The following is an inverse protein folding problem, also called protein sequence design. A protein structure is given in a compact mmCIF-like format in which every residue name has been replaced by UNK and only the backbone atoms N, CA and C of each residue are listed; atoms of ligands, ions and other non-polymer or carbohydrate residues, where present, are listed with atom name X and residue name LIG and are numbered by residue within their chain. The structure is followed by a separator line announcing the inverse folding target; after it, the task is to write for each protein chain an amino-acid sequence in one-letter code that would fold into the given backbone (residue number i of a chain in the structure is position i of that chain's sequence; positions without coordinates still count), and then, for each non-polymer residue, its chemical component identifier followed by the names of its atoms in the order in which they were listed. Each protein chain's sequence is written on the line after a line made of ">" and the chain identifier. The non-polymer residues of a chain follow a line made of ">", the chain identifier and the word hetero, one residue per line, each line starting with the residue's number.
data_IF_974480467248
#
_entry.id   IF_974480467248
#
_cell.length_a   1.000
_cell.length_b   1.000
_cell.length_c   1.000
_cell.angle_alpha   90.00
_cell.angle_beta   90.00
_cell.angle_gamma   90.00
#
_symmetry.space_group_name_H-M   'P 1'
#
loop_
_entity.id
_entity.type
_entity.pdbx_description
1 polymer ?
#
# COMPACT_ATOMS: atom_id res chain seq x y z
N UNK A 1 12.54 14.92 -35.92
CA UNK A 1 12.23 15.77 -35.18
C UNK A 1 12.68 14.84 -33.83
N UNK A 2 13.76 15.04 -33.41
CA UNK A 2 14.43 14.29 -31.88
C UNK A 2 13.52 15.06 -30.98
N UNK A 3 12.90 13.94 -30.39
CA UNK A 3 12.25 14.10 -29.09
C UNK A 3 12.84 14.50 -28.10
N UNK A 4 13.01 15.48 -27.42
CA UNK A 4 13.84 15.63 -26.29
C UNK A 4 13.70 14.65 -25.07
N UNK A 5 14.42 13.95 -24.90
CA UNK A 5 14.66 12.96 -23.71
C UNK A 5 14.14 13.91 -22.65
N UNK A 6 13.02 13.39 -21.86
CA UNK A 6 12.52 14.40 -20.84
C UNK A 6 13.34 13.72 -19.60
N UNK A 7 14.29 14.31 -19.16
CA UNK A 7 14.71 13.95 -17.44
C UNK A 7 13.74 12.99 -16.86
N UNK A 8 14.66 12.22 -16.28
CA UNK A 8 13.68 10.71 -15.50
C UNK A 8 13.35 11.47 -14.35
N UNK A 9 13.95 12.70 -13.64
CA UNK A 9 13.77 13.27 -12.36
C UNK A 9 12.78 13.93 -12.88
N UNK A 10 12.10 14.71 -13.90
CA UNK A 10 10.95 15.66 -14.56
C UNK A 10 9.70 14.40 -14.02
N UNK A 11 10.16 13.40 -14.86
CA UNK A 11 8.81 12.69 -15.17
C UNK A 11 8.29 12.14 -13.73
N UNK A 12 9.32 11.66 -13.01
CA UNK A 12 8.81 11.49 -11.64
C UNK A 12 8.26 12.86 -10.84
N UNK A 13 8.26 13.66 -10.59
CA UNK A 13 8.44 15.24 -10.14
C UNK A 13 6.55 15.02 -10.69
N UNK A 14 6.83 15.25 -11.90
CA UNK A 14 5.19 15.39 -12.82
C UNK A 14 4.30 14.16 -12.35
N UNK A 15 4.95 12.83 -12.18
CA UNK A 15 3.75 12.07 -11.99
C UNK A 15 3.25 12.46 -10.14
N UNK A 16 4.33 12.96 -9.17
CA UNK A 16 3.95 13.04 -8.07
C UNK A 16 3.12 14.04 -8.05
N UNK A 17 3.44 14.73 -8.40
CA UNK A 17 2.80 16.23 -8.24
C UNK A 17 0.85 16.09 -9.16
N UNK A 18 0.89 14.92 -10.07
CA UNK A 18 -1.01 15.17 -10.76
C UNK A 18 -0.89 14.12 -9.57
N UNK A 19 -0.20 12.88 -9.11
CA UNK A 19 -1.07 11.87 -7.90
C UNK A 19 -1.40 12.93 -7.07
N UNK A 20 -0.53 13.21 -6.06
CA UNK A 20 -0.91 14.17 -5.24
C UNK A 20 -1.75 15.09 -5.23
N UNK A 21 -2.02 15.97 -6.34
CA UNK A 21 -2.98 17.25 -6.65
C UNK A 21 -4.17 16.76 -7.16
N UNK A 22 -4.43 15.63 -8.07
CA UNK A 22 -5.76 15.56 -8.28
C UNK A 22 -6.19 14.46 -7.14
N UNK A 23 -5.54 13.52 -6.54
CA UNK A 23 -5.94 12.81 -5.25
C UNK A 23 -6.47 14.38 -4.46
N UNK A 24 -6.05 14.69 -3.95
CA UNK A 24 -6.38 15.85 -2.69
C UNK A 24 -7.35 16.94 -3.62
N UNK A 25 -7.42 17.37 -4.42
CA UNK A 25 -8.65 17.43 -5.38
C UNK A 25 -10.00 16.96 -5.41
N UNK A 26 -9.61 15.85 -5.56
CA UNK A 26 -11.19 14.88 -5.69
C UNK A 26 -11.34 14.57 -4.07
N UNK A 27 -10.71 14.12 -3.42
CA UNK A 27 -11.07 13.82 -2.05
C UNK A 27 -11.50 15.20 -1.16
N UNK A 28 -10.81 16.40 -1.19
CA UNK A 28 -11.13 17.49 -0.82
C UNK A 28 -12.70 18.06 -0.90
N UNK A 29 -12.81 18.14 -1.82
CA UNK A 29 -14.06 18.58 -3.50
C UNK A 29 -15.19 18.42 -2.17
N UNK A 30 -15.79 17.48 -2.01
CA UNK A 30 -17.40 16.74 -1.19
C UNK A 30 -16.94 17.48 0.03
N UNK A 31 -16.03 17.65 1.00
CA UNK A 31 -16.16 18.76 2.50
C UNK A 31 -15.77 20.07 1.89
N UNK A 32 -15.81 20.46 1.12
CA UNK A 32 -15.53 22.23 0.43
C UNK A 32 -17.32 22.44 -0.18
N UNK A 33 -17.61 21.73 -0.45
CA UNK A 33 -18.94 21.93 -1.15
C UNK A 33 -19.98 21.22 -0.55
N UNK A 34 -19.81 21.26 1.40
CA UNK A 34 -20.45 20.63 2.31
C UNK A 34 -21.02 19.21 1.62
N UNK A 35 -20.60 18.41 1.11
CA UNK A 35 -21.31 17.06 0.98
C UNK A 35 -21.37 16.01 2.61
N UNK A 36 -22.29 15.70 2.62
CA UNK A 36 -22.38 14.18 3.58
C UNK A 36 -20.86 13.31 3.55
N UNK A 37 -20.27 13.59 4.37
CA UNK A 37 -18.70 12.39 4.40
C UNK A 37 -18.53 11.09 5.21
N UNK A 38 -19.99 11.45 6.42
CA UNK A 38 -19.44 10.78 7.22
C UNK A 38 -19.51 8.85 7.35
N UNK A 39 -20.22 8.46 6.22
CA UNK A 39 -20.11 7.42 5.74
C UNK A 39 -19.50 6.87 4.18
N UNK A 40 -18.32 7.70 4.07
CA UNK A 40 -17.98 7.95 2.61
C UNK A 40 -16.95 6.66 2.47
N UNK A 41 -16.97 6.09 1.97
CA UNK A 41 -15.79 5.06 1.49
C UNK A 41 -15.90 4.31 0.27
N UNK A 42 -14.67 3.11 -0.37
CA UNK A 42 -15.07 3.09 -1.75
C UNK A 42 -16.27 1.46 -1.78
N UNK A 43 -16.95 1.86 -0.78
CA UNK A 43 -17.97 0.49 -1.02
C UNK A 43 -19.29 1.50 -1.08
N UNK A 44 -19.25 2.83 -0.91
CA UNK A 44 -20.60 2.89 -0.57
C UNK A 44 -20.62 3.90 -2.21
N UNK A 45 -22.00 4.21 -2.24
CA UNK A 45 -22.37 4.69 -4.01
C UNK A 45 -23.03 5.81 -4.00
N UNK A 46 -22.87 7.17 -3.25
CA UNK A 46 -22.83 8.59 -3.13
C UNK A 46 -21.84 9.32 -4.03
N UNK A 47 -22.58 10.33 -4.28
CA UNK A 47 -21.78 11.28 -4.78
C UNK A 47 -20.05 12.12 -4.15
N UNK A 48 -20.00 11.67 -2.25
CA UNK A 48 -18.71 11.93 -2.32
C UNK A 48 -18.22 11.15 -2.22
N UNK A 49 -18.26 9.42 -2.65
CA UNK A 49 -17.71 8.05 -2.81
C UNK A 49 -17.06 7.78 -4.23
N UNK A 50 -18.06 8.67 -5.21
CA UNK A 50 -17.15 8.86 -6.28
C UNK A 50 -16.16 10.02 -6.11
N UNK A 51 -16.15 10.97 -5.60
CA UNK A 51 -14.75 11.78 -5.34
C UNK A 51 -13.80 11.04 -4.85
N UNK A 52 -14.10 10.07 -3.76
CA UNK A 52 -13.08 9.48 -3.10
C UNK A 52 -12.68 8.51 -3.47
N UNK A 53 -13.43 7.69 -4.65
CA UNK A 53 -12.59 6.75 -5.74
C UNK A 53 -11.96 7.30 -6.57
N UNK A 54 -12.31 8.47 -7.42
CA UNK A 54 -11.33 9.19 -8.24
C UNK A 54 -10.28 9.28 -8.00
N UNK A 55 -10.20 9.80 -6.39
CA UNK A 55 -8.83 10.27 -6.09
C UNK A 55 -8.02 9.04 -5.65
N UNK A 56 -8.66 7.86 -5.00
CA UNK A 56 -7.95 6.66 -4.04
C UNK A 56 -6.94 6.07 -5.36
N UNK A 57 -7.75 6.24 -6.86
CA UNK A 57 -6.94 5.00 -7.79
C UNK A 57 -6.04 6.36 -8.74
N UNK A 58 -5.86 7.32 -8.12
CA UNK A 58 -5.01 8.12 -9.17
C UNK A 58 -3.34 7.60 -9.28
N UNK A 59 -2.91 6.87 -7.88
CA UNK A 59 -1.35 6.66 -8.29
C UNK A 59 -1.56 5.47 -9.60
N UNK A 60 -2.30 4.64 -9.31
CA UNK A 60 -2.21 3.64 -10.53
C UNK A 60 -2.41 3.78 -11.64
N UNK A 61 -3.55 4.81 -12.06
CA UNK A 61 -4.54 5.52 -13.13
C UNK A 61 -2.83 6.12 -13.84
N UNK A 62 -2.80 6.93 -13.09
CA UNK A 62 -1.38 8.07 -13.58
C UNK A 62 -0.31 7.43 -13.91
N UNK A 63 0.21 6.32 -12.97
CA UNK A 63 1.43 5.46 -13.49
C UNK A 63 1.15 4.90 -15.02
N UNK A 64 -0.31 4.02 -14.90
CA UNK A 64 -0.07 3.30 -16.30
C UNK A 64 -0.24 4.27 -17.57
N UNK A 65 -0.66 5.44 -16.99
CA UNK A 65 -0.58 6.36 -18.13
C UNK A 65 0.24 6.99 -18.61
N UNK A 66 1.74 6.66 -17.31
CA UNK A 66 2.61 7.50 -17.89
C UNK A 66 3.87 6.18 -18.31
N UNK A 67 3.46 5.00 -17.97
CA UNK A 67 4.15 4.15 -18.72
C UNK A 67 3.95 3.87 -19.88
N UNK A 68 2.64 4.53 -20.69
CA UNK A 68 2.31 4.34 -22.56
C UNK A 68 3.13 5.68 -22.88
N UNK A 69 3.01 6.75 -22.05
CA UNK A 69 3.63 7.76 -22.52
C UNK A 69 5.72 7.83 -22.35
N UNK A 70 6.26 7.44 -21.85
CA UNK A 70 7.41 7.25 -21.77
C UNK A 70 7.93 6.58 -21.72
N UNK A 71 7.52 4.80 -21.59
CA UNK A 71 8.34 3.70 -22.12
C UNK A 71 8.05 3.71 -23.28
N UNK A 72 9.12 2.24 -23.59
CA UNK A 72 9.11 1.67 -24.97
C UNK A 72 8.46 0.55 -25.15
N UNK A 73 8.16 0.15 -26.36
CA UNK A 73 7.03 -1.12 -26.68
C UNK A 73 7.44 -2.20 -25.55
N UNK A 74 8.87 -2.84 -25.15
CA UNK A 74 9.39 -3.54 -24.70
C UNK A 74 8.94 -2.70 -23.14
N UNK A 75 9.50 -1.83 -22.66
CA UNK A 75 8.88 -1.42 -21.31
C UNK A 75 7.55 -1.74 -20.93
N UNK A 76 6.30 -1.33 -21.94
CA UNK A 76 5.09 -1.46 -21.25
C UNK A 76 4.87 -2.77 -21.30
N UNK A 77 5.20 -4.30 -22.53
CA UNK A 77 5.31 -5.18 -21.81
C UNK A 77 6.31 -5.59 -20.94
N UNK A 78 7.44 -5.59 -20.51
CA UNK A 78 7.59 -5.50 -19.09
C UNK A 78 6.84 -5.05 -18.32
N UNK A 79 6.50 -3.83 -17.67
CA UNK A 79 5.56 -3.32 -17.07
C UNK A 79 4.12 -4.04 -16.78
N UNK A 80 3.45 -4.81 -17.84
CA UNK A 80 2.40 -5.82 -17.51
C UNK A 80 2.86 -7.24 -17.14
N UNK A 81 3.91 -7.51 -17.56
CA UNK A 81 4.18 -8.65 -17.12
C UNK A 81 4.42 -8.90 -15.56
N UNK A 82 5.39 -7.67 -14.94
CA UNK A 82 5.76 -7.46 -14.01
C UNK A 82 4.24 -7.54 -12.89
N UNK A 83 2.94 -7.28 -13.34
CA UNK A 83 1.99 -6.84 -13.36
C UNK A 83 0.91 -7.91 -12.25
N UNK A 84 0.73 -9.07 -13.69
CA UNK A 84 0.11 -9.65 -14.21
C UNK A 84 0.76 -11.19 -14.03
N UNK A 85 2.24 -11.34 -14.50
CA UNK A 85 2.71 -12.72 -14.65
C UNK A 85 3.36 -12.99 -13.28
N UNK A 86 2.82 -14.14 -12.26
CA UNK A 86 3.92 -14.15 -11.30
C UNK A 86 5.14 -15.12 -11.71
N UNK A 87 5.89 -15.26 -11.04
CA UNK A 87 7.63 -15.84 -11.39
C UNK A 87 7.50 -16.99 -9.85
N UNK A 88 8.29 -17.82 -10.09
CA UNK A 88 8.80 -18.84 -9.24
C UNK A 88 8.57 -18.63 -7.76
N UNK A 89 10.11 -16.75 -7.60
CA UNK A 89 9.52 -16.25 -6.51
C UNK A 89 8.65 -15.32 -5.92
N UNK A 90 7.56 -15.52 -6.32
CA UNK A 90 6.46 -15.01 -5.73
C UNK A 90 5.58 -15.80 -4.96
N UNK A 91 5.61 -17.19 -5.27
CA UNK A 91 5.51 -18.06 -4.30
C UNK A 91 6.03 -17.53 -3.18
N UNK A 92 7.06 -17.88 -2.63
CA UNK A 92 8.02 -17.89 -1.38
C UNK A 92 7.82 -16.49 -0.70
N UNK A 93 7.68 -14.65 -1.84
CA UNK A 93 7.80 -14.13 -1.91
C UNK A 93 6.43 -13.79 -0.63
N UNK A 94 5.31 -13.70 -0.98
CA UNK A 94 3.48 -13.99 -0.89
C UNK A 94 3.60 -15.41 0.07
N UNK A 95 4.06 -15.82 0.96
CA UNK A 95 4.58 -17.09 2.03
C UNK A 95 4.93 -16.27 3.15
N UNK A 96 6.05 -15.57 2.77
CA UNK A 96 7.04 -14.54 3.60
C UNK A 96 5.86 -13.29 3.98
N UNK A 97 5.32 -12.58 3.35
CA UNK A 97 4.23 -11.68 3.60
C UNK A 97 3.61 -11.89 4.36
N UNK A 98 2.74 -13.57 3.76
CA UNK A 98 1.55 -13.42 4.96
C UNK A 98 1.84 -13.77 6.49
N UNK A 99 3.13 -14.46 6.31
CA UNK A 99 3.92 -15.01 7.77
C UNK A 99 4.25 -13.63 8.31
N UNK A 100 4.61 -12.84 7.90
CA UNK A 100 4.73 -11.39 8.59
C UNK A 100 3.66 -10.92 8.79
N UNK A 101 3.17 -10.85 8.13
CA UNK A 101 0.73 -10.25 8.70
C UNK A 101 0.29 -11.06 9.89
N UNK A 102 1.13 -12.45 9.96
CA UNK A 102 0.27 -12.99 10.57
C UNK A 102 0.84 -13.14 12.32
N UNK A 103 2.60 -12.24 12.14
CA UNK A 103 2.93 -12.27 13.69
C UNK A 103 2.52 -11.15 13.66
N UNK A 104 2.57 -10.03 13.04
CA UNK A 104 1.89 -8.47 13.58
C UNK A 104 1.05 -8.81 14.12
N UNK A 105 -0.17 -9.36 13.62
CA UNK A 105 -1.54 -9.45 14.26
C UNK A 105 -1.18 -10.40 15.41
N UNK A 106 -0.79 -11.30 15.74
CA UNK A 106 -0.77 -12.33 16.46
C UNK A 106 0.49 -11.14 18.16
N UNK A 107 1.30 -10.70 17.51
CA UNK A 107 1.94 -9.52 18.77
C UNK A 107 1.21 -8.72 19.05
N UNK A 108 0.69 -8.27 17.97
CA UNK A 108 -0.76 -7.10 18.76
C UNK A 108 -1.50 -7.50 19.68
N UNK A 109 -2.33 -8.53 19.37
CA UNK A 109 -3.52 -9.15 20.02
C UNK A 109 -2.51 -10.12 21.34
N UNK A 110 -1.43 -10.14 21.39
CA UNK A 110 -1.03 -10.76 22.60
C UNK A 110 -0.37 -9.42 23.46
N UNK A 111 0.11 -7.81 23.37
CA UNK A 111 0.44 -7.30 24.05
C UNK A 111 -1.27 -6.43 24.49
N UNK A 112 -2.38 -6.36 22.82
CA UNK A 112 -3.04 -5.45 23.70
C UNK A 112 -4.03 -6.11 25.13
N UNK A 113 -4.15 -7.47 24.64
CA UNK A 113 -4.45 -7.92 25.78
C UNK A 113 -3.66 -8.01 27.34
N UNK A 114 -2.65 -7.78 27.01
CA UNK A 114 -1.89 -7.49 28.64
C UNK A 114 -2.34 -6.14 28.97
N UNK A 115 -2.64 -5.72 28.23
CA UNK A 115 -3.12 -4.56 28.13
C UNK A 115 -4.47 -4.32 28.45
N UNK A 116 -5.34 -5.02 28.70
CA UNK A 116 -6.76 -5.10 29.15
C UNK A 116 -7.75 -5.05 27.81
N UNK A 117 -7.18 -5.20 26.10
CA UNK A 117 -8.10 -4.99 25.34
C UNK A 117 -8.72 -6.29 25.44
N UNK A 118 -9.91 -6.37 24.85
CA UNK A 118 -10.58 -7.50 24.49
C UNK A 118 -10.22 -8.05 23.64
N UNK A 119 -10.37 -9.64 23.38
CA UNK A 119 -9.80 -10.14 22.49
C UNK A 119 -10.33 -9.94 21.18
N UNK A 120 -9.76 -9.85 20.19
CA UNK A 120 -10.46 -9.87 18.84
C UNK A 120 -11.23 -10.65 18.16
N UNK A 121 -12.61 -10.01 17.93
CA UNK A 121 -13.85 -10.53 17.70
C UNK A 121 -14.01 -12.00 16.42
N UNK A 122 -12.78 -11.17 15.27
CA UNK A 122 -12.78 -11.92 14.20
C UNK A 122 -14.32 -11.61 13.61
N UNK A 123 -15.34 -10.30 13.60
CA UNK A 123 -16.18 -10.35 13.16
C UNK A 123 -16.29 -10.76 11.39
N UNK A 124 -15.85 -10.19 11.07
CA UNK A 124 -15.24 -10.81 9.11
C UNK A 124 -15.37 -12.03 9.16
N UNK A 125 -14.24 -12.65 9.76
CA UNK A 125 -14.47 -14.36 10.18
C UNK A 125 -15.78 -15.11 10.58
N UNK A 126 -16.88 -14.71 11.11
CA UNK A 126 -17.71 -14.93 11.54
C UNK A 126 -18.74 -15.09 10.66
N UNK A 127 -18.77 -13.50 10.03
CA UNK A 127 -19.36 -13.21 9.00
C UNK A 127 -19.52 -14.37 7.58
N UNK A 128 -17.97 -14.67 6.92
CA UNK A 128 -17.97 -15.49 6.01
C UNK A 128 -18.36 -16.80 6.66
N UNK A 129 -18.01 -17.43 7.91
CA UNK A 129 -18.50 -18.89 8.33
C UNK A 129 -20.07 -18.70 8.24
N UNK A 130 -20.69 -17.70 8.61
CA UNK A 130 -22.28 -17.08 8.11
C UNK A 130 -22.71 -17.37 6.50
N UNK A 131 -22.34 -16.47 5.92
CA UNK A 131 -22.68 -16.98 4.83
C UNK A 131 -21.50 -16.68 3.70
N UNK A 132 -20.79 -17.81 3.20
CA UNK A 132 -19.53 -17.54 2.34
C UNK A 132 -19.44 -16.70 1.32
N UNK A 133 -20.83 -15.94 1.05
CA UNK A 133 -20.44 -14.92 -0.44
C UNK A 133 -19.60 -13.92 0.44
N UNK A 134 -19.70 -13.52 1.81
CA UNK A 134 -18.86 -12.15 2.25
C UNK A 134 -17.46 -12.57 2.21
N UNK A 135 -16.73 -13.66 1.99
CA UNK A 135 -15.40 -14.02 1.20
C UNK A 135 -15.14 -13.00 0.01
N UNK A 136 -16.03 -13.00 -0.93
CA UNK A 136 -16.12 -12.52 -2.36
C UNK A 136 -16.65 -11.39 -1.74
N UNK A 137 -16.72 -10.71 -1.31
CA UNK A 137 -17.17 -9.36 -0.65
C UNK A 137 -15.76 -8.67 -0.65
N UNK A 138 -15.24 -9.42 1.10
CA UNK A 138 -13.85 -8.78 1.35
C UNK A 138 -12.82 -8.96 0.06
N UNK A 139 -12.72 -10.13 -0.21
CA UNK A 139 -11.63 -10.30 -1.86
C UNK A 139 -11.98 -9.03 -2.29
N UNK A 140 -13.03 -9.05 -2.80
CA UNK A 140 -13.26 -7.59 -4.14
C UNK A 140 -12.61 -6.48 -3.69
N UNK A 141 -13.41 -5.93 -2.55
CA UNK A 141 -12.78 -4.57 -1.86
C UNK A 141 -11.71 -4.86 -1.02
N UNK A 142 -10.59 -5.70 -0.66
CA UNK A 142 -9.07 -5.68 -0.26
C UNK A 142 -8.43 -5.89 -1.58
N UNK A 143 -9.21 -6.49 -2.89
CA UNK A 143 -8.15 -6.04 -4.03
C UNK A 143 -8.50 -4.20 -4.31
N UNK A 144 -9.92 -4.04 -4.43
CA UNK A 144 -10.07 -2.43 -4.84
C UNK A 144 -9.41 -1.31 -4.14
N UNK A 145 -9.52 -1.90 -2.81
CA UNK A 145 -9.09 -0.54 -1.68
C UNK A 145 -7.87 -0.27 -1.96
N UNK A 146 -6.67 -1.06 -2.30
CA UNK A 146 -5.49 -0.26 -2.17
C UNK A 146 -4.51 -1.27 -3.58
N UNK A 147 -4.63 -2.55 -3.25
CA UNK A 147 -3.89 -3.12 -4.07
C UNK A 147 -3.64 -3.21 -5.63
N UNK A 148 -4.93 -2.52 -6.20
CA UNK A 148 -5.50 -1.82 -7.51
C UNK A 148 -5.30 -0.77 -7.82
N UNK A 149 -5.93 -0.26 -6.89
CA UNK A 149 -5.57 1.53 -6.76
C UNK A 149 -4.33 2.05 -6.76
N UNK A 150 -3.37 1.23 -6.16
CA UNK A 150 -2.01 1.69 -5.55
C UNK A 150 -0.76 0.95 -6.26
N UNK A 151 -1.01 0.02 -6.28
CA UNK A 151 0.42 -0.84 -6.35
C UNK A 151 1.17 -0.49 -8.53
N UNK A 152 0.24 -0.50 -9.26
CA UNK A 152 0.70 -0.10 -10.29
C UNK A 152 1.74 0.95 -10.76
N UNK A 153 0.98 2.03 -9.67
CA UNK A 153 1.71 3.22 -9.56
C UNK A 153 3.03 2.89 -8.38
N UNK A 154 2.75 3.01 -7.62
CA UNK A 154 4.20 3.17 -6.22
C UNK A 154 4.89 2.23 -6.75
N UNK A 155 4.53 1.01 -6.71
CA UNK A 155 5.63 -0.19 -7.16
C UNK A 155 5.84 -0.62 -8.73
N UNK A 156 4.86 -0.21 -9.36
CA UNK A 156 4.41 -0.54 -10.92
C UNK A 156 5.84 0.28 -12.03
N UNK A 157 5.77 1.67 -11.47
CA UNK A 157 5.85 2.87 -11.85
C UNK A 157 7.15 3.42 -11.45
N UNK A 158 6.61 4.67 -9.86
CA UNK A 158 7.58 4.96 -9.01
C UNK A 158 8.84 4.14 -8.65
N UNK A 159 8.43 3.20 -8.20
CA UNK A 159 9.49 2.08 -7.46
C UNK A 159 10.81 1.94 -8.37
N UNK A 160 10.14 1.23 -9.63
CA UNK A 160 10.95 0.90 -10.97
C UNK A 160 11.99 2.10 -11.60
N UNK A 161 10.93 3.40 -11.38
CA UNK A 161 12.28 3.97 -11.93
C UNK A 161 12.99 4.99 -11.00
N UNK A 162 12.64 5.02 -9.69
CA UNK A 162 13.77 4.80 -8.97
C UNK A 162 14.99 3.71 -8.67
N UNK A 163 14.68 2.88 -8.66
CA UNK A 163 15.23 1.54 -8.33
C UNK A 163 16.86 1.80 -8.60
N UNK A 164 17.23 1.53 -7.63
CA UNK A 164 18.95 1.99 -7.77
C UNK A 164 19.23 0.83 -6.25
N UNK A 165 19.96 0.09 -6.87
CA UNK A 165 20.95 -1.39 -5.68
C UNK A 165 21.20 -0.88 -4.33
N UNK A 166 21.82 0.21 -4.25
CA UNK A 166 22.65 1.02 -3.06
C UNK A 166 21.34 2.32 -2.33
N UNK A 167 20.64 2.34 -3.42
CA UNK A 167 19.49 3.34 -2.28
C UNK A 167 18.01 2.97 -2.08
N UNK A 168 18.15 1.65 -1.74
CA UNK A 168 17.21 0.80 -1.86
C UNK A 168 16.35 1.26 -0.06
N UNK A 169 17.36 1.67 0.61
CA UNK A 169 16.72 2.24 2.18
C UNK A 169 15.87 3.43 1.72
N UNK A 170 16.73 4.53 0.86
CA UNK A 170 16.33 5.92 0.83
C UNK A 170 15.11 6.01 0.12
N UNK A 171 15.12 5.02 -1.14
CA UNK A 171 13.98 4.92 -2.03
C UNK A 171 12.94 4.38 -1.05
N UNK A 172 13.19 3.45 -0.50
CA UNK A 172 11.74 2.97 0.23
C UNK A 172 11.26 4.01 0.96
N UNK A 173 11.99 4.85 2.34
CA UNK A 173 11.39 5.72 3.27
C UNK A 173 11.06 6.80 2.55
N UNK A 174 11.67 7.36 0.81
CA UNK A 174 10.70 8.17 0.62
C UNK A 174 9.39 8.07 -0.08
N UNK A 175 9.55 6.48 -0.69
CA UNK A 175 8.27 5.93 -1.34
C UNK A 175 6.87 6.36 0.03
N UNK A 176 7.41 5.36 0.80
CA UNK A 176 6.80 5.50 2.25
C UNK A 176 6.08 7.03 2.74
N UNK A 177 6.77 7.97 2.81
CA UNK A 177 6.50 9.00 2.81
C UNK A 177 5.61 9.89 2.15
N UNK A 178 6.19 9.67 0.75
CA UNK A 178 4.97 10.05 -0.06
C UNK A 178 3.49 9.67 -0.19
N UNK A 179 3.85 8.31 0.32
CA UNK A 179 2.57 7.30 0.40
C UNK A 179 1.65 7.92 1.59
N UNK A 180 2.18 7.91 3.01
CA UNK A 180 1.03 8.63 3.91
C UNK A 180 0.97 9.78 3.75
N UNK A 181 1.82 10.93 3.24
CA UNK A 181 1.65 12.34 2.91
C UNK A 181 0.16 12.06 1.79
N UNK A 182 0.41 11.09 0.75
CA UNK A 182 -0.89 10.95 -0.14
C UNK A 182 -2.30 10.80 0.66
N UNK A 183 -2.26 9.93 1.83
CA UNK A 183 -3.69 9.37 2.18
C UNK A 183 -4.03 11.01 3.26
N UNK A 184 -3.35 11.80 2.98
CA UNK A 184 -3.64 13.07 4.46
C UNK A 184 -5.19 13.91 4.00
N UNK A 185 -6.19 13.50 2.76
CA UNK A 185 -6.99 13.98 3.08
C UNK A 185 -8.03 12.48 3.90
N UNK A 186 -7.72 11.84 4.06
CA UNK A 186 -8.36 10.70 4.71
C UNK A 186 -8.59 10.81 6.52
N UNK A 187 -7.66 11.38 6.77
CA UNK A 187 -8.40 12.61 8.13
C UNK A 187 -9.31 13.36 8.31
N UNK A 188 -9.98 13.63 7.30
CA UNK A 188 -11.05 14.59 7.43
C UNK A 188 -12.35 13.44 7.18
N UNK A 189 -12.23 12.25 6.84
CA UNK A 189 -13.77 11.25 6.76
C UNK A 189 -13.50 10.25 7.68
N UNK A 190 -14.27 10.74 8.37
CA UNK A 190 -14.94 10.01 10.00
C UNK A 190 -14.96 8.04 9.76
N UNK A 191 -15.36 7.88 8.29
CA UNK A 191 -14.99 6.72 8.18
C UNK A 191 -13.55 6.08 7.84
N UNK A 192 -12.76 6.78 8.15
CA UNK A 192 -11.77 6.14 7.77
C UNK A 192 -10.37 6.17 8.43
N UNK A 193 -9.80 5.19 8.90
CA UNK A 193 -8.76 4.71 10.15
C UNK A 193 -7.82 5.53 10.49
N UNK A 194 -7.41 6.62 9.93
CA UNK A 194 -6.57 7.81 9.78
C UNK A 194 -6.98 8.96 10.83
N UNK A 195 -8.76 9.14 10.51
CA UNK A 195 -9.61 10.01 11.57
C UNK A 195 -9.51 9.45 12.69
N UNK A 196 -9.64 7.96 12.74
CA UNK A 196 -10.40 7.71 14.19
C UNK A 196 -9.08 7.98 15.08
N UNK A 197 -8.02 7.61 14.54
CA UNK A 197 -6.97 7.16 15.00
C UNK A 197 -6.40 8.62 15.23
N UNK A 198 -6.47 9.84 14.82
CA UNK A 198 -6.25 11.04 15.11
C UNK A 198 -6.90 11.95 16.36
N UNK A 199 -8.65 11.07 16.16
CA UNK A 199 -8.79 11.61 17.28
C UNK A 199 -8.90 10.74 18.54
N UNK A 200 -8.34 9.43 18.58
CA UNK A 200 -7.79 8.71 19.54
C UNK A 200 -6.49 9.82 20.17
N UNK A 201 -5.56 10.26 19.23
CA UNK A 201 -4.65 10.81 19.53
C UNK A 201 -4.06 11.44 18.32
N UNK A 202 -3.46 12.67 18.21
CA UNK A 202 -3.38 13.15 17.16
C UNK A 202 -2.04 12.87 16.96
N UNK A 203 -0.81 12.11 18.14
CA UNK A 203 0.18 11.54 17.35
C UNK A 203 0.55 9.79 16.69
N UNK A 204 -1.32 9.32 17.72
CA UNK A 204 -1.29 8.16 16.79
C UNK A 204 -1.42 8.00 15.19
N UNK A 205 -2.83 9.41 14.79
CA UNK A 205 -3.00 9.70 13.64
C UNK A 205 -1.64 9.92 12.74
N UNK A 206 -0.88 10.92 13.24
CA UNK A 206 0.34 11.51 12.74
C UNK A 206 1.58 10.09 11.68
N UNK A 207 1.38 8.97 13.16
CA UNK A 207 2.58 7.75 12.98
C UNK A 207 1.71 6.87 12.16
N UNK A 208 0.51 7.18 11.37
CA UNK A 208 0.32 6.64 10.23
C UNK A 208 1.16 6.38 9.15
N UNK A 209 1.73 8.00 9.01
CA UNK A 209 2.36 8.47 8.09
C UNK A 209 4.10 7.48 8.44
N UNK A 210 4.11 7.12 9.11
CA UNK A 210 5.73 6.68 9.69
C UNK A 210 5.20 5.13 9.64
N UNK A 211 4.21 4.70 10.11
CA UNK A 211 3.50 3.11 9.59
C UNK A 211 3.68 2.90 7.90
N UNK A 212 3.49 3.70 7.19
CA UNK A 212 3.82 3.78 5.25
C UNK A 212 5.02 3.96 5.25
N UNK A 213 5.90 4.59 5.63
CA UNK A 213 7.68 4.49 5.61
C UNK A 213 7.60 3.03 5.78
N UNK A 214 7.42 2.45 6.85
CA UNK A 214 8.16 1.17 7.82
C UNK A 214 7.91 0.10 6.55
N UNK A 215 6.22 0.36 6.44
CA UNK A 215 5.80 -0.77 5.14
C UNK A 215 6.49 -1.28 4.21
N UNK A 216 6.77 0.32 3.61
CA UNK A 216 7.56 0.90 2.29
C UNK A 216 8.99 -0.28 2.26
N UNK A 217 9.47 -0.50 3.53
CA UNK A 217 10.34 -1.10 3.19
C UNK A 217 10.29 -2.85 3.15
N UNK A 218 9.34 -3.07 3.90
CA UNK A 218 9.29 -4.27 3.50
C UNK A 218 8.17 -4.58 2.11
N UNK A 219 8.25 -3.42 1.23
CA UNK A 219 7.28 -3.86 0.04
C UNK A 219 8.43 -4.30 -1.04
N UNK A 220 9.46 -2.81 -0.47
CA UNK A 220 10.76 -2.83 -1.25
C UNK A 220 11.11 -4.32 -1.48
N UNK A 221 11.66 -4.73 -0.15
CA UNK A 221 12.34 -5.85 -0.25
C UNK A 221 11.71 -7.17 -0.52
N UNK A 222 10.38 -7.33 -0.25
CA UNK A 222 9.32 -8.65 -1.05
C UNK A 222 9.57 -7.75 -3.00
N UNK A 223 9.42 -6.93 -3.07
CA UNK A 223 10.07 -6.39 -4.42
C UNK A 223 11.10 -7.22 -5.06
N UNK A 224 12.16 -6.67 -4.01
CA UNK A 224 13.35 -7.63 -4.71
C UNK A 224 13.11 -8.98 -4.80
N UNK A 225 12.71 -10.00 -3.65
CA UNK A 225 13.13 -10.76 -3.57
C UNK A 225 12.13 -11.59 -4.74
N UNK A 226 10.58 -10.84 -5.13
CA UNK A 226 9.85 -10.90 -6.03
C UNK A 226 10.44 -11.04 -7.88
N UNK A 227 11.51 -10.59 -7.53
CA UNK A 227 12.08 -10.39 -8.95
C UNK A 227 11.54 -9.17 -9.32
N UNK A 228 11.31 -8.17 -8.85
CA UNK A 228 10.60 -6.69 -9.81
C UNK A 228 8.96 -6.87 -9.93
N UNK A 229 8.57 -8.63 -9.10
CA UNK A 229 7.13 -8.53 -9.56
C UNK A 229 6.32 -7.95 -8.51
N UNK A 230 5.40 -6.51 -9.09
CA UNK A 230 4.42 -5.78 -8.48
C UNK A 230 3.00 -6.88 -8.16
N UNK A 231 3.03 -7.94 -8.98
CA UNK A 231 2.31 -9.30 -8.64
C UNK A 231 2.39 -9.71 -6.76
N UNK A 232 3.59 -10.05 -6.56
CA UNK A 232 3.39 -10.47 -5.18
C UNK A 232 3.27 -9.09 -4.47
N UNK A 233 3.31 -8.04 -4.38
CA UNK A 233 3.50 -7.30 -3.94
C UNK A 233 1.97 -6.56 -3.39
N UNK A 234 1.07 -7.19 -4.83
CA UNK A 234 -0.35 -6.84 -4.76
C UNK A 234 -1.33 -7.50 -3.67
N UNK A 235 -0.59 -8.92 -3.23
CA UNK A 235 -0.63 -10.01 -2.71
C UNK A 235 -0.75 -9.55 -1.34
N UNK A 236 0.51 -8.93 -0.73
CA UNK A 236 0.98 -8.74 0.02
C UNK A 236 -0.08 -7.15 0.63
N UNK A 237 -0.13 -6.37 0.02
CA UNK A 237 -1.11 -5.00 0.07
C UNK A 237 -2.64 -5.82 0.53
N UNK A 238 -2.97 -6.50 -0.35
CA UNK A 238 -4.53 -7.48 -0.48
C UNK A 238 -4.14 -7.65 1.15
N UNK A 239 -3.33 -8.57 1.12
CA UNK A 239 -3.60 -9.83 2.87
C UNK A 239 -3.41 -8.66 3.87
N UNK A 240 -2.82 -7.44 4.00
CA UNK A 240 -2.55 -6.07 4.81
C UNK A 240 -4.31 -5.34 5.23
N UNK A 241 -4.87 -5.53 3.61
CA UNK A 241 -6.01 -4.67 4.17
C UNK A 241 -6.75 -6.02 4.57
N UNK A 242 -7.15 -6.80 3.78
CA UNK A 242 -7.86 -7.77 4.57
C UNK A 242 -7.81 -8.66 6.22
N UNK A 243 -6.78 -8.61 6.51
CA UNK A 243 -6.09 -9.07 7.84
C UNK A 243 -6.02 -7.98 8.38
N UNK A 244 -5.65 -7.05 8.43
CA UNK A 244 -5.32 -5.87 9.59
C UNK A 244 -6.45 -4.94 9.26
N UNK A 245 -7.15 -4.75 8.00
CA UNK A 245 -8.19 -3.46 8.76
C UNK A 245 -9.83 -3.91 7.92
N UNK A 246 -9.88 -4.89 7.64
CA UNK A 246 -11.19 -4.98 6.68
C UNK A 246 -11.69 -6.50 7.09
N UNK A 247 -11.96 -7.44 7.02
CA UNK A 247 -12.55 -8.71 7.13
C UNK A 247 -12.56 -9.17 8.79
N UNK A 248 -11.95 -9.05 9.12
CA UNK A 248 -11.17 -10.54 10.55
C UNK A 248 -11.20 -9.55 11.79
N UNK A 249 -10.68 -8.21 11.66
CA UNK A 249 -9.77 -7.73 12.83
C UNK A 249 -10.50 -5.80 13.23
N UNK A 250 -11.22 -5.72 12.16
CA UNK A 250 -11.60 -4.80 12.28
C UNK A 250 -13.36 -4.53 12.85
N UNK A 251 -13.78 -3.60 13.68
CA UNK A 251 -13.32 -2.54 14.18
C UNK A 251 -12.49 -2.53 15.64
N UNK A 252 -10.98 -1.79 15.56
CA UNK A 252 -10.44 -2.04 16.39
C UNK A 252 -10.88 -1.53 17.59
N UNK A 253 -10.57 -1.73 19.40
CA UNK A 253 -10.92 -1.02 20.05
C UNK A 253 -9.58 0.01 20.34
N UNK A 254 -10.45 1.14 21.04
CA UNK A 254 -8.72 2.27 21.49
C UNK A 254 -7.46 1.34 22.01
N UNK A 255 -7.40 0.46 22.45
CA UNK A 255 -6.62 -0.06 23.20
C UNK A 255 -5.48 -0.53 22.29
N UNK A 256 -6.43 -1.62 21.11
CA UNK A 256 -5.39 -2.36 19.60
C UNK A 256 -5.02 -1.16 18.79
N UNK A 257 -6.17 -0.30 18.44
CA UNK A 257 -5.44 1.04 17.56
C UNK A 257 -4.27 1.34 17.96
N UNK A 258 -3.85 1.81 19.23
CA UNK A 258 -3.14 2.44 20.28
C UNK A 258 -1.61 1.63 20.08
N UNK A 259 -1.61 0.34 20.38
CA UNK A 259 -0.74 -0.98 19.53
C UNK A 259 -0.62 -1.29 18.52
N UNK A 260 -1.11 -1.45 17.45
CA UNK A 260 -0.75 -2.12 16.24
C UNK A 260 -0.16 -1.19 15.75
N UNK A 261 -0.15 0.24 15.76
CA UNK A 261 0.94 1.21 14.76
C UNK A 261 1.90 0.95 15.44
N UNK A 262 2.41 1.00 16.46
CA UNK A 262 4.06 0.52 17.13
C UNK A 262 4.46 -0.47 16.70
N UNK A 263 3.31 -1.65 16.72
CA UNK A 263 4.26 -3.22 16.58
C UNK A 263 4.22 -3.30 15.06
N UNK A 264 3.60 -2.93 14.03
CA UNK A 264 4.02 -2.74 12.54
C UNK A 264 4.98 -2.29 12.43
N UNK A 265 5.17 -1.27 12.69
CA UNK A 265 6.59 -0.17 12.65
C UNK A 265 7.77 -0.76 12.89
N UNK A 266 7.84 -1.45 14.23
CA UNK A 266 8.62 -2.55 14.86
C UNK A 266 9.12 -3.02 13.70
N UNK A 267 7.44 -4.11 13.57
CA UNK A 267 8.00 -5.32 13.04
C UNK A 267 8.65 -5.26 11.59
N UNK A 268 8.14 -4.32 10.56
CA UNK A 268 8.25 -3.97 9.59
C UNK A 268 10.37 -3.64 9.38
N UNK A 269 10.21 -2.99 10.29
CA UNK A 269 11.59 -2.79 10.20
C UNK A 269 12.86 -3.64 10.82
N UNK A 270 12.27 -4.92 11.77
CA UNK A 270 12.66 -5.80 12.50
C UNK A 270 12.79 -6.72 11.14
N UNK A 271 12.36 -6.73 10.28
CA UNK A 271 11.68 -7.77 9.06
C UNK A 271 13.00 -7.09 7.66
N UNK A 272 12.93 -5.94 7.60
CA UNK A 272 13.50 -5.37 6.64
C UNK A 272 15.16 -5.90 6.92
N UNK A 273 15.61 -5.33 8.55
CA UNK A 273 16.50 -5.55 8.99
C UNK A 273 17.36 -6.66 8.86
N UNK A 274 16.58 -8.07 9.12
CA UNK A 274 16.90 -9.59 9.21
C UNK A 274 16.40 -9.82 7.67
N UNK A 275 16.01 -9.50 6.95
CA UNK A 275 15.94 -10.37 5.48
C UNK A 275 16.81 -9.81 4.59
N UNK A 276 17.11 -8.62 4.41
CA UNK A 276 18.59 -7.90 3.48
C UNK A 276 19.71 -8.36 4.37
N UNK A 277 19.62 -9.01 5.45
CA UNK A 277 20.82 -9.84 5.64
C UNK A 277 21.15 -11.44 5.35
N UNK A 278 20.17 -11.69 4.99
CA UNK A 278 19.85 -13.07 4.37
C UNK A 278 20.73 -13.40 3.22
N UNK A 279 21.15 -14.46 3.04
CA UNK A 279 21.83 -14.97 1.33
C UNK A 279 21.19 -14.80 0.55
N UNK A 280 19.51 -15.10 0.69
CA UNK A 280 18.73 -15.43 -0.12
C UNK A 280 18.27 -13.97 -0.49
N UNK A 281 18.24 -12.81 -0.05
CA UNK A 281 17.85 -11.68 -0.18
C UNK A 281 19.38 -10.60 -1.63
N UNK A 282 20.62 -11.43 -1.04
CA UNK A 282 21.36 -10.76 -1.23
C UNK A 282 21.68 -11.58 -2.78
N UNK A 283 21.66 -12.57 -3.23
CA UNK A 283 21.01 -13.20 -4.22
C UNK A 283 20.21 -12.42 -5.14
N UNK A 284 18.85 -12.39 -4.89
CA UNK A 284 17.69 -11.66 -5.43
C UNK A 284 17.90 -10.60 -5.85
N UNK A 285 18.49 -9.56 -5.59
CA UNK A 285 19.13 -8.23 -5.34
C UNK A 285 20.33 -8.55 -6.22
N UNK A 286 21.50 -9.39 -6.82
CA UNK A 286 22.04 -9.36 -7.94
C UNK A 286 21.58 -9.87 -8.98
N UNK A 287 20.51 -10.65 -8.85
CA UNK A 287 19.31 -10.74 -9.84
C UNK A 287 18.82 -10.34 -10.77
N UNK A 288 18.36 -9.30 -9.97
CA UNK A 288 17.64 -7.96 -10.64
C UNK A 288 18.25 -7.09 -11.06
N UNK A 289 17.88 -7.44 -12.84
CA UNK A 289 18.35 -6.39 -13.40
C UNK A 289 18.17 -4.66 -13.53
N UNK A 290 18.95 -4.08 -13.45
CA UNK A 290 19.00 -2.40 -13.43
C UNK A 290 18.05 -2.44 -14.74
N UNK A 291 16.67 -1.68 -14.65
CA UNK A 291 15.50 -1.40 -15.87
C UNK A 291 15.94 -0.35 -16.61
N UNK A 292 16.78 -0.60 -18.34
CA UNK A 292 17.03 0.55 -18.89
C UNK A 292 16.10 0.40 -19.88
N UNK A 293 14.91 0.29 -19.70
CA UNK A 293 13.61 0.17 -21.09
C UNK A 293 12.80 1.52 -20.86
N UNK A 294 13.35 2.94 -20.58
CA UNK A 294 12.95 3.88 -21.01
C UNK A 294 13.37 5.05 -22.07
N UNK A 295 12.41 5.12 -22.64
CA UNK A 295 12.62 6.04 -24.02
C UNK A 295 13.83 7.49 -23.46
#
# INVERSE_FOLDING_TARGET
>A
MERKRIDNKRIIILYLLITLLVTWLCQFMPILIGMDVENTSISSFDYSSIFFGIGGVMPSLVGVIFVFIFYTKEGIKDFFKRCFVPCKECIAAILISLGLICCEVAVTQLISKRLGAEALGFEGLKLIIKNPLYFFYFLFWGIISGPFSEEFGWRGFLTDRLFHKEKLLQISLFIGFIWGIWHFPLYFYPAQIQHDWFLINPFLGLSFIVSCMSAALVYTAIYVIANRRVFAIFFLHMFKNIILTGAMIYPFSDTYSVVVVPVEIVMDVLFYLIVTRTKYYKRALENVSDYNGLK
#
